data_IF_271267138463
#
_entry.id   IF_271267138463
#
_cell.length_a   1.000
_cell.length_b   1.000
_cell.length_c   1.000
_cell.angle_alpha   90.00
_cell.angle_beta   90.00
_cell.angle_gamma   90.00
#
_symmetry.space_group_name_H-M   'P 1'
#
loop_
_entity.id
_entity.type
_entity.pdbx_description
1 polymer ?
#
# COMPACT_ATOMS: atom_id res chain seq x y z
N UNK A 1 -40.99 44.37 39.12
CA UNK A 1 -39.76 44.57 38.79
C UNK A 1 -39.34 43.08 38.14
N UNK A 2 -40.26 42.12 38.31
CA UNK A 2 -39.78 40.85 38.77
C UNK A 2 -40.11 40.23 37.00
N UNK A 3 -40.43 40.80 35.60
CA UNK A 3 -40.60 40.10 34.57
C UNK A 3 -39.52 40.56 33.81
N UNK A 4 -38.84 41.55 33.99
CA UNK A 4 -37.37 41.05 33.51
C UNK A 4 -36.42 40.79 33.87
N UNK A 5 -36.44 40.32 35.02
CA UNK A 5 -35.00 39.61 35.45
C UNK A 5 -35.29 37.78 35.35
N UNK A 6 -37.02 37.35 35.43
CA UNK A 6 -37.03 36.14 34.86
C UNK A 6 -36.35 35.93 33.19
N UNK A 7 -37.09 37.15 32.47
CA UNK A 7 -36.50 36.83 31.21
C UNK A 7 -35.13 36.67 30.72
N UNK A 8 -34.45 37.68 31.44
CA UNK A 8 -32.92 37.42 31.33
C UNK A 8 -32.21 36.30 31.61
N UNK A 9 -33.04 35.37 32.70
CA UNK A 9 -32.15 34.32 33.05
C UNK A 9 -32.61 33.56 32.30
N UNK A 10 -33.68 33.39 31.21
CA UNK A 10 -34.47 32.41 30.57
C UNK A 10 -33.48 32.61 29.14
N UNK A 11 -33.08 33.77 28.70
CA UNK A 11 -31.54 34.35 28.17
C UNK A 11 -30.68 33.53 27.85
N UNK A 12 -29.88 33.85 29.08
CA UNK A 12 -28.80 33.37 29.70
C UNK A 12 -28.91 31.80 29.75
N UNK A 13 -29.67 31.22 30.30
CA UNK A 13 -29.74 29.94 29.94
C UNK A 13 -29.29 29.16 29.03
N UNK A 14 -30.63 29.90 27.87
CA UNK A 14 -30.42 29.05 26.53
C UNK A 14 -28.98 29.51 25.75
N UNK A 15 -28.03 30.73 26.05
CA UNK A 15 -27.12 31.26 25.66
C UNK A 15 -25.44 30.09 26.05
N UNK A 16 -25.97 29.64 27.29
CA UNK A 16 -25.46 28.55 28.01
C UNK A 16 -25.44 27.38 27.47
N UNK A 17 -26.37 27.25 27.14
CA UNK A 17 -26.55 25.93 26.32
C UNK A 17 -25.95 25.97 24.85
N UNK A 18 -26.41 26.99 24.20
CA UNK A 18 -25.89 26.98 23.30
C UNK A 18 -24.56 26.66 22.36
N UNK A 19 -23.44 27.37 23.43
CA UNK A 19 -22.15 27.20 23.94
C UNK A 19 -21.89 26.33 23.82
N UNK A 20 -22.51 25.31 25.07
CA UNK A 20 -21.89 24.13 25.41
C UNK A 20 -22.23 23.06 23.87
N UNK A 21 -23.19 23.45 23.27
CA UNK A 21 -23.45 22.42 22.12
C UNK A 21 -22.07 22.98 20.95
N UNK A 22 -21.56 24.25 21.33
CA UNK A 22 -21.13 24.70 20.14
C UNK A 22 -19.22 24.07 20.62
N UNK A 23 -19.00 24.22 21.66
CA UNK A 23 -18.10 23.03 22.46
C UNK A 23 -17.45 21.89 21.99
N UNK A 24 -18.99 21.05 22.05
CA UNK A 24 -19.40 20.01 22.03
C UNK A 24 -18.55 19.37 20.37
N UNK A 25 -19.38 20.29 19.46
CA UNK A 25 -18.98 19.81 17.63
C UNK A 25 -17.51 20.68 17.63
N UNK A 26 -17.23 21.57 18.06
CA UNK A 26 -15.88 22.31 17.75
C UNK A 26 -14.67 20.88 18.17
N UNK A 27 -15.06 20.41 19.68
CA UNK A 27 -14.23 19.24 20.44
C UNK A 27 -14.23 18.10 19.67
N UNK A 28 -15.25 17.63 18.57
CA UNK A 28 -16.11 16.59 17.63
C UNK A 28 -15.21 16.93 16.28
N UNK A 29 -15.16 18.09 15.98
CA UNK A 29 -14.49 17.72 14.88
C UNK A 29 -12.68 17.77 14.82
N UNK A 30 -12.22 18.37 16.45
CA UNK A 30 -11.32 18.61 15.96
C UNK A 30 -10.42 16.71 16.54
N UNK A 31 -11.67 15.94 17.46
CA UNK A 31 -11.57 14.52 17.39
C UNK A 31 -11.11 13.71 16.12
N UNK A 32 -12.07 13.92 15.42
CA UNK A 32 -11.90 13.04 14.06
C UNK A 32 -10.60 13.55 13.21
N UNK A 33 -10.11 15.35 12.94
CA UNK A 33 -8.88 15.62 12.62
C UNK A 33 -8.25 14.69 12.97
N UNK A 34 -7.58 14.70 14.11
CA UNK A 34 -6.49 13.95 14.72
C UNK A 34 -6.51 12.26 14.19
N UNK A 35 -8.13 11.78 14.54
CA UNK A 35 -8.14 10.23 14.39
C UNK A 35 -8.14 10.20 12.85
N UNK A 36 -8.51 11.03 11.98
CA UNK A 36 -8.14 10.68 10.65
C UNK A 36 -6.74 10.78 10.49
N UNK A 37 -6.07 11.95 10.93
CA UNK A 37 -4.61 11.96 10.73
C UNK A 37 -3.49 10.67 11.42
N UNK A 38 -3.78 10.03 12.43
CA UNK A 38 -3.27 9.12 12.84
C UNK A 38 -3.06 7.83 11.99
N UNK A 39 -4.32 7.63 11.34
CA UNK A 39 -5.02 7.02 10.34
C UNK A 39 -3.90 6.85 9.07
N UNK A 40 -4.32 8.39 8.14
CA UNK A 40 -3.45 8.37 7.05
C UNK A 40 -1.56 8.09 7.38
N UNK A 41 -1.59 8.55 8.67
CA UNK A 41 -0.04 8.50 9.01
C UNK A 41 0.67 6.61 9.03
N UNK A 42 -0.32 6.11 9.57
CA UNK A 42 -0.32 4.34 9.76
C UNK A 42 -0.24 3.55 8.08
N UNK A 43 -1.32 4.12 7.53
CA UNK A 43 -1.63 3.78 6.15
C UNK A 43 0.29 4.53 5.10
N UNK A 44 0.45 5.27 5.31
CA UNK A 44 1.94 6.34 4.46
C UNK A 44 2.96 4.92 4.68
N UNK A 45 3.00 4.76 6.25
CA UNK A 45 3.92 4.00 7.00
C UNK A 45 3.93 2.53 6.27
N UNK A 46 2.86 2.08 6.46
CA UNK A 46 2.70 0.61 5.54
C UNK A 46 2.83 0.43 4.45
N UNK A 47 2.54 1.31 3.20
CA UNK A 47 2.84 1.49 2.28
C UNK A 47 4.37 1.79 1.53
N UNK A 48 4.70 2.79 2.50
CA UNK A 48 6.19 2.61 2.35
C UNK A 48 7.12 1.52 2.50
N UNK A 49 6.55 1.05 3.63
CA UNK A 49 7.34 -0.57 3.86
C UNK A 49 7.22 -1.62 2.83
N UNK A 50 5.89 -1.66 2.14
CA UNK A 50 5.49 -2.58 1.33
C UNK A 50 5.77 -2.15 -0.43
N UNK A 51 6.21 -0.53 -0.41
CA UNK A 51 7.54 -0.53 -1.63
C UNK A 51 8.52 -0.28 -1.35
N UNK A 52 9.63 -0.49 -0.20
CA UNK A 52 11.09 -0.56 -0.13
C UNK A 52 10.93 -2.65 0.04
N UNK A 53 10.07 -3.24 0.18
CA UNK A 53 10.16 -4.32 0.19
C UNK A 53 10.11 -4.84 -1.40
N UNK A 54 9.02 -4.02 -2.35
CA UNK A 54 8.96 -4.37 -3.29
C UNK A 54 10.25 -4.31 -4.35
N UNK A 55 10.97 -3.00 -4.11
CA UNK A 55 12.13 -2.53 -4.63
C UNK A 55 13.39 -3.71 -4.45
N UNK A 56 13.45 -4.08 -3.48
CA UNK A 56 14.45 -5.10 -2.81
C UNK A 56 13.72 -6.80 -3.57
N UNK A 57 12.40 -7.08 -3.55
CA UNK A 57 12.27 -7.99 -4.42
C UNK A 57 12.41 -8.08 -5.78
N UNK A 58 12.39 -6.88 -6.55
CA UNK A 58 12.42 -6.94 -7.99
C UNK A 58 13.68 -6.51 -7.84
N UNK A 59 14.87 -6.61 -7.39
CA UNK A 59 15.80 -6.52 -7.72
C UNK A 59 16.42 -8.23 -6.96
N UNK A 60 15.82 -8.47 -6.74
CA UNK A 60 16.58 -9.99 -6.14
C UNK A 60 16.08 -10.54 -7.37
N UNK A 61 15.38 -10.29 -8.20
CA UNK A 61 14.73 -11.25 -9.15
C UNK A 61 15.17 -11.04 -10.26
N UNK A 62 15.66 -10.00 -10.53
CA UNK A 62 16.24 -9.73 -11.83
C UNK A 62 17.50 -10.03 -11.61
N UNK A 63 18.33 -10.49 -10.79
CA UNK A 63 19.69 -10.76 -10.45
C UNK A 63 19.85 -12.05 -10.69
N UNK A 64 18.32 -12.93 -10.08
CA UNK A 64 18.14 -14.75 -10.52
C UNK A 64 17.79 -14.55 -11.60
N UNK A 65 17.05 -13.92 -12.12
CA UNK A 65 16.76 -14.51 -14.25
C UNK A 65 17.97 -13.46 -14.91
N UNK A 66 18.94 -12.72 -14.54
CA UNK A 66 19.97 -12.46 -14.73
C UNK A 66 20.89 -13.79 -15.00
N UNK A 67 21.04 -14.59 -14.20
CA UNK A 67 21.86 -15.82 -13.85
C UNK A 67 21.16 -16.61 -14.54
N UNK A 68 19.79 -17.06 -14.17
CA UNK A 68 18.92 -18.33 -14.99
C UNK A 68 18.84 -18.17 -16.53
N UNK A 69 19.57 -16.99 -17.30
CA UNK A 69 18.52 -16.40 -18.69
C UNK A 69 20.12 -16.55 -19.28
N UNK A 70 20.99 -16.05 -18.59
CA UNK A 70 22.55 -15.79 -19.35
C UNK A 70 22.29 -14.38 -19.82
N UNK A 71 21.38 -13.09 -19.38
CA UNK A 71 20.85 -12.13 -20.02
C UNK A 71 20.91 -11.01 -18.88
N UNK A 72 21.36 -9.53 -19.72
CA UNK A 72 21.65 -8.43 -18.68
C UNK A 72 20.16 -8.00 -18.71
N UNK A 73 19.74 -7.88 -17.28
CA UNK A 73 18.92 -6.55 -16.68
C UNK A 73 18.13 -6.02 -17.77
N UNK A 74 19.39 -5.18 -18.28
CA UNK A 74 19.59 -4.10 -19.29
C UNK A 74 18.64 -4.50 -20.56
N UNK A 75 18.34 -5.94 -20.70
CA UNK A 75 17.94 -6.26 -22.53
C UNK A 75 16.63 -7.33 -21.84
N UNK A 76 16.12 -7.30 -20.97
CA UNK A 76 15.06 -7.89 -20.58
C UNK A 76 14.04 -7.16 -19.35
N UNK A 77 12.36 -7.17 -19.46
CA UNK A 77 11.84 -6.40 -19.02
C UNK A 77 11.02 -7.34 -18.03
N UNK A 78 10.78 -6.95 -16.66
CA UNK A 78 9.81 -7.56 -15.48
C UNK A 78 8.42 -6.63 -15.42
N UNK A 79 7.36 -7.48 -15.68
CA UNK A 79 5.82 -7.48 -15.61
C UNK A 79 5.34 -8.23 -15.11
N UNK A 80 4.90 -7.32 -13.53
CA UNK A 80 4.23 -8.11 -12.77
C UNK A 80 2.62 -8.21 -13.51
N UNK A 81 1.82 -9.27 -12.60
CA UNK A 81 0.34 -8.41 -12.86
C UNK A 81 -0.35 -8.10 -11.27
N UNK A 82 -0.70 -7.33 -11.44
CA UNK A 82 -1.67 -6.31 -10.14
C UNK A 82 -3.05 -6.82 -10.24
N UNK A 83 -3.39 -7.24 -8.98
CA UNK A 83 -5.21 -7.16 -9.37
C UNK A 83 -5.70 -5.67 -8.97
N UNK A 84 -6.54 -4.96 -9.49
CA UNK A 84 -7.53 -3.87 -9.21
C UNK A 84 -8.91 -4.45 -9.30
N UNK A 85 -9.53 -3.72 -8.94
CA UNK A 85 -11.45 -3.90 -8.36
C UNK A 85 -12.06 -4.13 -9.94
N UNK A 86 -11.55 -4.43 -11.27
CA UNK A 86 -12.02 -4.75 -12.44
C UNK A 86 -11.01 -5.26 -13.15
N UNK A 87 -10.13 -5.85 -12.43
CA UNK A 87 -9.56 -6.80 -13.44
C UNK A 87 -7.85 -6.67 -13.29
N UNK A 88 -6.64 -7.47 -14.06
CA UNK A 88 -5.59 -7.48 -13.45
C UNK A 88 -5.16 -6.32 -14.46
N UNK A 89 -3.79 -5.71 -14.05
CA UNK A 89 -3.04 -4.61 -14.78
C UNK A 89 -1.82 -5.06 -14.80
N UNK A 90 -1.36 -5.01 -15.99
CA UNK A 90 0.20 -5.64 -15.99
C UNK A 90 0.82 -4.53 -15.89
N UNK A 91 1.98 -4.51 -15.04
CA UNK A 91 2.68 -3.24 -14.55
C UNK A 91 4.26 -3.64 -14.26
N UNK A 92 5.07 -2.93 -15.11
CA UNK A 92 6.53 -2.53 -15.08
C UNK A 92 6.74 -2.95 -13.90
N UNK A 93 7.87 -4.06 -13.77
CA UNK A 93 8.38 -4.23 -12.39
C UNK A 93 10.35 -3.73 -12.59
N UNK A 94 9.94 -2.56 -12.17
CA UNK A 94 11.30 -1.83 -12.00
C UNK A 94 11.37 -0.95 -10.57
N UNK A 95 12.54 -0.20 -10.49
CA UNK A 95 13.11 0.81 -9.43
C UNK A 95 11.64 1.99 -9.61
N UNK A 96 10.71 2.34 -10.30
CA UNK A 96 10.22 3.54 -10.20
C UNK A 96 8.29 2.58 -9.80
N UNK A 97 8.36 1.38 -9.49
CA UNK A 97 7.07 0.52 -9.21
C UNK A 97 6.69 1.22 -7.86
N UNK A 98 5.23 2.08 -7.84
CA UNK A 98 4.44 1.97 -6.86
C UNK A 98 3.45 1.26 -6.68
N UNK A 99 3.84 0.04 -6.70
CA UNK A 99 2.47 -0.88 -6.61
C UNK A 99 3.37 -1.81 -5.52
N UNK A 100 2.35 -2.71 -4.67
CA UNK A 100 3.08 -3.74 -3.72
C UNK A 100 3.38 -5.25 -5.06
N UNK A 101 4.58 -6.18 -4.54
CA UNK A 101 4.67 -6.72 -5.33
C UNK A 101 5.32 -7.63 -4.28
N UNK A 102 4.90 -8.22 -2.49
CA UNK A 102 4.86 -8.88 -2.05
C UNK A 102 4.87 -10.03 -1.26
N UNK A 103 3.27 -10.32 -2.11
CA UNK A 103 2.73 -11.34 -2.33
C UNK A 103 2.96 -12.83 -1.82
N UNK A 104 2.28 -14.09 -1.45
CA UNK A 104 3.14 -15.19 -1.11
C UNK A 104 3.20 -16.31 -2.69
N UNK A 105 2.69 -16.19 -3.59
CA UNK A 105 2.65 -16.15 -4.83
C UNK A 105 3.49 -15.64 -5.70
N UNK A 106 5.13 -14.27 -5.68
CA UNK A 106 5.54 -13.97 -6.47
C UNK A 106 5.72 -14.50 -8.30
N UNK A 107 4.96 -14.03 -8.91
CA UNK A 107 5.00 -14.46 -10.05
C UNK A 107 5.09 -13.12 -10.88
N UNK A 108 6.39 -13.01 -12.29
CA UNK A 108 6.39 -12.50 -13.08
C UNK A 108 6.78 -12.60 -14.86
N UNK A 109 6.04 -12.07 -15.60
CA UNK A 109 6.46 -11.99 -17.27
C UNK A 109 8.27 -11.39 -17.35
N UNK A 110 8.53 -12.32 -17.97
CA UNK A 110 9.97 -11.55 -18.75
C UNK A 110 10.00 -11.38 -20.29
N UNK A 111 9.88 -10.59 -20.79
CA UNK A 111 9.83 -10.16 -21.93
C UNK A 111 11.55 -9.58 -22.64
N UNK A 112 11.59 -10.61 -23.46
CA UNK A 112 13.10 -10.44 -24.23
C UNK A 112 13.22 -11.10 -25.42
N UNK A 113 13.47 -9.81 -26.50
CA UNK A 113 14.07 -10.27 -27.75
C UNK A 113 12.53 -10.73 -28.48
N UNK A 114 11.22 -10.39 -28.02
CA UNK A 114 10.16 -10.48 -28.23
C UNK A 114 9.51 -11.89 -28.29
N UNK A 115 10.15 -12.42 -27.15
CA UNK A 115 9.70 -13.85 -26.21
C UNK A 115 9.12 -13.05 -24.97
N UNK A 116 8.14 -14.08 -24.66
CA UNK A 116 7.51 -13.85 -23.37
C UNK A 116 7.79 -15.04 -22.48
N UNK A 117 8.03 -15.28 -20.93
CA UNK A 117 8.52 -16.05 -19.91
C UNK A 117 7.78 -15.46 -18.80
N UNK A 118 6.89 -16.82 -18.35
CA UNK A 118 6.18 -16.93 -17.36
C UNK A 118 7.34 -17.26 -16.26
N UNK A 119 7.95 -16.39 -15.04
CA UNK A 119 8.62 -16.91 -14.21
C UNK A 119 7.55 -17.24 -13.10
N UNK A 120 8.09 -18.24 -12.36
CA UNK A 120 7.14 -18.50 -10.89
C UNK A 120 8.60 -18.92 -9.70
N UNK A 121 8.41 -17.94 -8.55
CA UNK A 121 9.29 -17.89 -7.57
C UNK A 121 9.22 -18.91 -6.44
N UNK A 122 9.90 -19.62 -5.92
CA UNK A 122 9.94 -20.35 -4.56
C UNK A 122 10.08 -18.86 -3.45
N UNK A 123 9.18 -18.43 -3.04
CA UNK A 123 9.12 -16.83 -1.92
C UNK A 123 9.13 -18.05 -0.36
N UNK A 124 10.05 -16.49 0.43
CA UNK A 124 9.73 -16.98 1.90
C UNK A 124 9.52 -15.63 2.82
N UNK A 125 8.80 -15.84 3.51
CA UNK A 125 8.25 -15.27 4.80
C UNK A 125 9.35 -13.85 5.44
N UNK A 126 9.43 -12.46 5.31
CA UNK A 126 10.04 -11.64 5.42
C UNK A 126 9.94 -11.76 6.73
N UNK A 127 10.83 -11.14 7.89
CA UNK A 127 10.54 -10.89 9.22
C UNK A 127 10.18 -9.59 9.18
N UNK A 128 8.98 -8.84 9.28
CA UNK A 128 8.77 -7.53 8.89
C UNK A 128 8.79 -6.92 10.39
N UNK A 129 9.23 -6.14 10.68
CA UNK A 129 9.56 -4.78 11.70
C UNK A 129 7.92 -4.83 12.14
N UNK A 130 6.52 -4.56 11.23
CA UNK A 130 5.40 -4.86 11.96
C UNK A 130 4.93 -6.50 11.54
N UNK A 131 4.36 -7.26 12.54
CA UNK A 131 4.33 -7.96 12.45
C UNK A 131 2.92 -8.40 12.03
N UNK A 132 1.84 -7.15 11.54
CA UNK A 132 0.44 -7.56 10.89
C UNK A 132 1.03 -7.44 9.60
N UNK A 133 2.34 -6.91 9.11
CA UNK A 133 2.58 -6.97 7.65
C UNK A 133 2.55 -8.30 7.45
N UNK A 134 2.20 -8.69 6.48
CA UNK A 134 2.72 -10.54 5.72
C UNK A 134 3.56 -10.22 4.35
N UNK A 135 4.54 -10.05 4.29
CA UNK A 135 5.17 -9.89 3.74
C UNK A 135 6.33 -11.17 2.61
N UNK A 136 6.85 -11.63 1.62
CA UNK A 136 7.12 -12.27 1.18
C UNK A 136 8.48 -11.97 0.02
N UNK A 137 9.49 -12.45 -0.41
CA UNK A 137 10.99 -12.25 -0.79
C UNK A 137 11.02 -13.92 -1.56
N UNK A 138 11.25 -13.33 -2.83
CA UNK A 138 11.78 -14.23 -3.91
C UNK A 138 13.19 -15.18 -3.28
N UNK A 139 13.64 -15.96 -3.37
CA UNK A 139 14.32 -16.92 -2.70
C UNK A 139 15.20 -17.88 -4.13
N UNK A 140 14.20 -18.70 -4.58
CA UNK A 140 15.11 -19.22 -5.85
C UNK A 140 13.51 -19.09 -6.97
N UNK A 141 14.47 -19.70 -8.54
CA UNK A 141 13.25 -19.84 -9.56
C UNK A 141 13.06 -20.79 -9.75
N UNK A 142 11.84 -21.55 -8.88
CA UNK A 142 11.21 -22.66 -9.48
C UNK A 142 10.93 -22.82 -10.70
N UNK A 143 10.07 -22.64 -11.30
CA UNK A 143 9.76 -22.56 -12.20
C UNK A 143 10.10 -21.34 -14.27
N UNK A 144 10.03 -21.37 -15.19
CA UNK A 144 10.47 -20.57 -16.17
C UNK A 144 9.17 -21.27 -17.60
N UNK A 145 8.44 -20.57 -17.62
CA UNK A 145 7.49 -20.92 -18.59
C UNK A 145 7.61 -20.18 -19.79
N UNK A 146 8.13 -20.41 -20.98
CA UNK A 146 7.90 -19.93 -22.42
C UNK A 146 6.71 -19.69 -23.08
N UNK A 147 5.62 -18.58 -22.75
CA UNK A 147 4.55 -18.57 -23.34
C UNK A 147 4.23 -18.90 -25.10
N UNK A 148 3.43 -19.90 -25.25
CA UNK A 148 3.73 -19.98 -26.90
C UNK A 148 2.61 -19.39 -27.66
N UNK A 149 2.80 -18.29 -28.37
CA UNK A 149 1.99 -17.31 -29.35
C UNK A 149 0.86 -19.02 -30.22
#
# INVERSE_FOLDING_TARGET
>A
MDSQTKKNTRSIKGLIKSIGIIILVVGFIVYIGISLDDYFDNINKEHAIKIEQTHENIKIAEEMIEKELNISSKYFKMVGIQPYLLGEVEVELNANTESSWIEKDLTCKVQVNGENYIVIFENQKVDAKNEELEMYEPVKINKIIKEQK
#
